data_IF_908488740632
#
_entry.id   IF_908488740632
#
_cell.length_a   1.000
_cell.length_b   1.000
_cell.length_c   1.000
_cell.angle_alpha   90.00
_cell.angle_beta   90.00
_cell.angle_gamma   90.00
#
_symmetry.space_group_name_H-M   'P 1'
#
loop_
_entity.id
_entity.type
_entity.pdbx_description
1 polymer ?
#
# COMPACT_ATOMS: atom_id res chain seq x y z
N UNK A 1 -33.53 -11.63 18.66
CA UNK A 1 -32.46 -12.29 18.65
C UNK A 1 -32.21 -12.83 16.96
N UNK A 2 -32.93 -13.90 16.34
CA UNK A 2 -32.22 -14.21 15.07
C UNK A 2 -31.83 -12.66 13.86
N UNK A 3 -32.50 -11.97 13.73
CA UNK A 3 -32.17 -10.50 12.87
C UNK A 3 -30.97 -10.26 13.36
N UNK A 4 -30.52 -9.91 14.37
CA UNK A 4 -29.22 -9.41 14.63
C UNK A 4 -28.32 -10.48 14.49
N UNK A 5 -28.21 -11.64 13.78
CA UNK A 5 -27.24 -12.94 13.79
C UNK A 5 -26.89 -12.57 12.34
N UNK A 6 -27.93 -12.15 11.57
CA UNK A 6 -27.76 -12.02 10.11
C UNK A 6 -26.88 -11.10 9.39
N UNK A 7 -27.22 -9.76 10.22
CA UNK A 7 -26.56 -8.28 10.70
C UNK A 7 -24.75 -8.58 11.08
N UNK A 8 -25.30 -9.44 11.51
CA UNK A 8 -23.39 -9.88 12.35
C UNK A 8 -22.65 -10.65 11.30
N UNK A 9 -23.33 -11.18 10.66
CA UNK A 9 -23.02 -12.27 9.35
C UNK A 9 -22.40 -11.73 8.78
N UNK A 10 -23.12 -10.72 8.28
CA UNK A 10 -22.96 -9.80 6.93
C UNK A 10 -21.82 -9.07 6.93
N UNK A 11 -21.72 -8.50 8.06
CA UNK A 11 -20.58 -7.42 8.29
C UNK A 11 -19.55 -8.39 8.51
N UNK A 12 -19.09 -9.15 8.90
CA UNK A 12 -18.08 -10.30 8.92
C UNK A 12 -17.27 -10.44 7.35
N UNK A 13 -18.45 -11.11 6.77
CA UNK A 13 -18.08 -10.79 5.10
C UNK A 13 -17.31 -9.60 4.45
N UNK A 14 -17.95 -8.40 4.95
CA UNK A 14 -17.62 -7.46 4.32
C UNK A 14 -16.29 -7.12 4.70
N UNK A 15 -15.77 -7.20 5.79
CA UNK A 15 -14.60 -7.01 6.56
C UNK A 15 -12.76 -7.58 5.88
N UNK A 16 -13.50 -8.30 4.64
CA UNK A 16 -12.76 -9.42 4.12
C UNK A 16 -12.17 -8.94 2.81
N UNK A 17 -13.32 -7.71 2.78
CA UNK A 17 -13.17 -6.95 1.33
C UNK A 17 -11.85 -6.37 1.79
N UNK A 18 -11.19 -5.49 2.28
CA UNK A 18 -10.56 -4.45 2.57
C UNK A 18 -9.64 -4.79 2.27
N UNK A 19 -8.78 -4.56 1.17
CA UNK A 19 -7.05 -4.52 0.93
C UNK A 19 -6.60 -3.22 0.88
N UNK A 20 -5.72 -3.94 1.78
CA UNK A 20 -4.81 -2.05 2.39
C UNK A 20 -3.50 -3.07 1.50
N UNK A 21 -2.88 -2.16 0.43
CA UNK A 21 -1.72 -2.76 -0.05
C UNK A 21 -1.16 -1.56 -0.19
N UNK A 22 0.62 -1.73 -0.27
CA UNK A 22 1.53 -0.41 -0.73
C UNK A 22 2.15 -0.61 -1.76
N UNK A 23 1.83 0.20 -2.35
CA UNK A 23 2.57 0.56 -4.15
C UNK A 23 3.89 1.43 -3.66
N UNK A 24 4.48 0.57 -4.75
CA UNK A 24 6.23 1.12 -4.76
C UNK A 24 6.14 1.97 -6.57
N UNK A 25 6.94 3.29 -6.44
CA UNK A 25 7.55 3.51 -7.78
C UNK A 25 9.18 4.53 -7.18
N UNK A 26 9.88 4.42 -8.46
CA UNK A 26 10.77 4.95 -8.50
C UNK A 26 11.18 6.28 -9.04
N UNK A 27 11.00 7.22 -8.16
CA UNK A 27 11.23 8.61 -9.58
C UNK A 27 12.13 8.60 -9.63
N UNK A 28 12.94 9.38 -11.22
CA UNK A 28 14.33 9.34 -11.93
C UNK A 28 14.38 10.27 -11.07
N UNK A 29 16.31 10.59 -10.99
CA UNK A 29 17.27 11.27 -10.37
C UNK A 29 17.00 12.38 -10.99
N UNK A 30 17.01 13.59 -10.86
CA UNK A 30 16.81 15.14 -11.39
C UNK A 30 17.51 16.15 -11.35
N UNK A 31 19.06 16.61 -12.02
CA UNK A 31 19.77 17.31 -12.35
C UNK A 31 20.91 16.53 -10.69
N UNK A 32 21.00 17.40 -9.88
CA UNK A 32 22.39 16.81 -9.06
C UNK A 32 21.72 16.00 -7.48
N UNK A 33 20.12 15.49 -7.89
CA UNK A 33 19.43 14.78 -7.14
C UNK A 33 19.38 13.45 -7.52
N UNK A 34 19.67 12.56 -6.64
CA UNK A 34 19.94 10.59 -6.64
C UNK A 34 18.14 10.11 -6.76
N UNK A 35 18.17 9.54 -7.35
CA UNK A 35 16.64 8.74 -7.52
C UNK A 35 16.06 8.15 -6.54
N UNK A 36 14.70 8.78 -5.95
CA UNK A 36 13.64 8.66 -4.82
C UNK A 36 12.79 7.40 -4.77
N UNK A 37 12.51 6.80 -3.91
CA UNK A 37 11.84 5.19 -3.86
C UNK A 37 10.60 6.12 -3.27
N UNK A 38 9.84 5.81 -3.52
CA UNK A 38 7.97 6.64 -3.04
C UNK A 38 7.15 5.21 -2.81
N UNK A 39 6.98 5.23 -1.72
CA UNK A 39 5.94 4.22 -1.09
C UNK A 39 4.66 4.91 -0.93
N UNK A 40 3.75 3.69 -1.07
CA UNK A 40 2.36 5.11 -1.09
C UNK A 40 1.65 3.70 -1.23
N UNK A 41 0.11 4.60 0.03
CA UNK A 41 -1.51 3.47 -0.39
C UNK A 41 -1.73 2.92 -1.82
N UNK A 42 -2.06 1.86 -2.41
CA UNK A 42 -2.20 1.44 -3.57
C UNK A 42 -3.41 0.44 -3.02
N UNK A 43 -4.18 -0.13 -4.39
CA UNK A 43 -5.33 -1.22 -4.00
C UNK A 43 -4.82 -2.39 -4.97
N UNK A 44 -3.50 -2.43 -5.73
CA UNK A 44 -2.72 -3.12 -6.57
C UNK A 44 -2.40 -4.49 -5.70
N UNK A 45 -2.27 -5.66 -5.82
CA UNK A 45 -1.87 -6.81 -5.18
C UNK A 45 -0.40 -6.71 -5.35
N UNK A 46 -0.10 -6.82 -3.71
CA UNK A 46 1.52 -7.03 -3.44
C UNK A 46 1.72 -8.34 -3.55
N UNK A 47 3.30 -8.27 -4.11
CA UNK A 47 4.05 -9.36 -4.00
C UNK A 47 5.20 -9.25 -2.99
N UNK A 48 6.14 -10.31 -2.88
CA UNK A 48 7.39 -10.15 -2.20
C UNK A 48 8.37 -9.58 -3.08
N UNK A 49 9.17 -8.68 -2.82
CA UNK A 49 10.06 -7.76 -4.05
C UNK A 49 11.31 -7.68 -2.84
N UNK A 50 13.11 -8.33 -3.39
CA UNK A 50 14.02 -8.25 -2.81
C UNK A 50 14.81 -6.60 -2.97
N UNK A 51 14.52 -5.83 -1.91
CA UNK A 51 15.39 -4.43 -2.15
C UNK A 51 16.96 -5.33 -0.93
N UNK A 52 18.00 -5.33 -1.60
CA UNK A 52 19.22 -5.57 -0.80
C UNK A 52 18.82 -7.02 -0.01
N UNK A 53 18.92 -6.16 1.51
CA UNK A 53 18.87 -7.72 2.42
C UNK A 53 17.24 -7.20 3.14
N UNK A 54 16.35 -6.34 2.60
CA UNK A 54 14.94 -6.66 2.90
C UNK A 54 14.48 -7.45 2.28
N UNK A 55 13.30 -8.11 1.71
CA UNK A 55 12.31 -8.40 1.17
C UNK A 55 10.96 -7.60 1.45
N UNK A 56 10.24 -7.11 0.69
CA UNK A 56 8.93 -5.83 0.80
C UNK A 56 7.99 -6.62 0.32
N UNK A 57 7.02 -6.86 0.83
CA UNK A 57 5.38 -7.09 0.22
C UNK A 57 4.94 -5.95 -0.39
N UNK A 58 4.89 -5.34 -1.86
CA UNK A 58 4.59 -3.99 -2.12
C UNK A 58 4.12 -4.20 -3.94
N UNK A 59 3.26 -3.42 -4.06
CA UNK A 59 2.61 -3.84 -5.48
C UNK A 59 3.95 -2.80 -6.55
N UNK A 60 5.12 -2.90 -6.90
CA UNK A 60 5.60 -2.28 -8.14
C UNK A 60 4.90 -1.58 -9.03
N UNK A 61 5.28 -0.46 -9.33
CA UNK A 61 4.30 0.64 -10.35
C UNK A 61 2.29 0.15 -10.12
N UNK A 62 2.53 0.15 -8.80
CA UNK A 62 0.85 0.36 -8.13
C UNK A 62 0.22 1.27 -8.42
N UNK A 63 -1.34 1.34 -8.87
CA UNK A 63 -2.15 2.58 -8.37
C UNK A 63 -1.94 3.20 -7.61
N UNK A 64 -1.47 4.65 -7.29
CA UNK A 64 -1.72 4.99 -6.14
C UNK A 64 -3.29 5.62 -5.84
N UNK A 65 -3.29 5.40 -4.37
CA UNK A 65 -4.14 6.02 -4.03
C UNK A 65 -4.45 7.21 -2.41
N UNK A 66 -5.59 7.91 -3.13
CA UNK A 66 -5.53 9.24 -1.11
C UNK A 66 -5.37 8.45 -0.25
N UNK A 67 -4.24 8.87 0.89
CA UNK A 67 -4.05 8.44 1.72
C UNK A 67 -4.62 9.13 3.02
N UNK A 68 -3.89 9.73 4.22
CA UNK A 68 -4.09 10.42 4.77
C UNK A 68 -3.46 11.98 4.68
N UNK A 69 -3.02 12.63 3.59
CA UNK A 69 -2.77 13.44 3.17
C UNK A 69 -1.32 14.17 3.97
N UNK A 70 -0.40 13.19 4.69
CA UNK A 70 0.89 13.27 5.01
C UNK A 70 2.15 12.93 4.21
N UNK A 71 2.82 13.77 3.60
CA UNK A 71 4.08 12.92 3.18
C UNK A 71 5.37 13.18 4.44
N UNK A 72 6.09 11.94 4.59
CA UNK A 72 7.13 11.46 5.26
C UNK A 72 8.49 11.61 4.44
N UNK A 73 9.41 11.79 4.43
CA UNK A 73 10.48 11.94 3.54
C UNK A 73 11.71 11.39 5.01
N UNK A 74 12.17 10.80 4.46
CA UNK A 74 13.63 10.21 5.13
C UNK A 74 14.97 10.21 3.96
N UNK A 75 16.00 10.94 4.69
CA UNK A 75 16.88 10.62 3.73
C UNK A 75 18.51 9.93 5.17
N UNK A 76 19.32 10.23 4.18
CA UNK A 76 20.54 9.67 5.49
C UNK A 76 21.05 11.04 6.12
#
# INVERSE_FOLDING_TARGET
MHRFRWAGLLLALLCGIARASMGLTELPASGDDGPVTVYYPSNDASHPVKRGRFLLDVAVEGHPVAGNGRLIVISH
#
